data_IF_732036366056
#
_entry.id   IF_732036366056
#
_cell.length_a   1.000
_cell.length_b   1.000
_cell.length_c   1.000
_cell.angle_alpha   90.00
_cell.angle_beta   90.00
_cell.angle_gamma   90.00
#
_symmetry.space_group_name_H-M   'P 1'
#
loop_
_entity.id
_entity.type
_entity.pdbx_description
1 polymer ?
#
# COMPACT_ATOMS: atom_id res chain seq x y z
N UNK A 1 -25.99 -14.59 25.34
CA UNK A 1 -25.39 -13.49 24.23
C UNK A 1 -26.07 -13.70 23.39
N UNK A 2 -27.72 -13.40 23.38
CA UNK A 2 -28.48 -13.13 22.05
C UNK A 2 -27.36 -12.22 20.94
N UNK A 3 -26.56 -12.68 19.82
CA UNK A 3 -25.54 -12.14 19.32
C UNK A 3 -26.61 -11.16 18.23
N UNK A 4 -26.61 -10.04 18.39
CA UNK A 4 -27.31 -8.91 17.56
C UNK A 4 -26.09 -8.84 16.41
N UNK A 5 -26.51 -8.74 15.10
CA UNK A 5 -25.57 -8.26 14.17
C UNK A 5 -25.16 -6.99 13.68
N UNK A 6 -23.82 -6.54 13.76
CA UNK A 6 -22.95 -5.43 13.50
C UNK A 6 -22.92 -4.65 12.58
N UNK A 7 -22.27 -3.59 12.60
CA UNK A 7 -21.98 -2.99 11.45
C UNK A 7 -20.36 -3.17 11.03
N UNK A 8 -19.98 -2.91 9.82
CA UNK A 8 -18.33 -2.94 9.93
C UNK A 8 -17.98 -1.74 9.18
N UNK A 9 -17.09 -0.74 9.67
CA UNK A 9 -16.40 0.04 8.70
C UNK A 9 -14.66 -0.39 8.68
N UNK A 10 -14.02 -0.63 7.63
CA UNK A 10 -12.88 -0.91 7.12
C UNK A 10 -12.47 -0.26 5.69
N UNK A 11 -11.36 0.49 5.86
CA UNK A 11 -9.93 0.78 5.40
C UNK A 11 -9.11 0.03 4.47
N UNK A 12 -8.90 0.03 3.06
CA UNK A 12 -7.50 -1.05 3.17
C UNK A 12 -7.71 -2.36 3.31
N UNK A 13 -6.89 -2.86 4.10
CA UNK A 13 -6.88 -4.43 4.68
C UNK A 13 -8.74 -4.57 5.56
N UNK A 14 -8.29 -3.76 6.22
CA UNK A 14 -10.04 -3.64 7.02
C UNK A 14 -11.40 -3.80 5.94
N UNK A 15 -11.08 -3.71 4.89
CA UNK A 15 -12.65 -3.75 3.93
C UNK A 15 -12.06 -5.63 2.97
N UNK A 16 -10.55 -5.73 2.52
CA UNK A 16 -10.21 -7.24 3.08
C UNK A 16 -10.75 -7.94 4.03
N UNK A 17 -10.99 -7.76 4.89
CA UNK A 17 -11.38 -8.41 6.51
C UNK A 17 -12.53 -8.38 6.35
N UNK A 18 -13.50 -7.40 5.82
CA UNK A 18 -14.98 -7.35 5.94
C UNK A 18 -15.26 -7.97 4.51
N UNK A 19 -14.91 -8.20 3.45
CA UNK A 19 -15.03 -9.45 2.79
C UNK A 19 -15.06 -10.81 3.12
N UNK A 20 -13.82 -10.90 3.92
CA UNK A 20 -13.52 -12.31 4.21
C UNK A 20 -15.04 -12.50 5.56
N UNK A 21 -15.21 -11.32 6.33
CA UNK A 21 -16.45 -11.96 6.95
C UNK A 21 -17.97 -12.38 6.00
N UNK A 22 -17.73 -11.55 4.96
CA UNK A 22 -19.27 -11.47 4.04
C UNK A 22 -19.13 -13.27 3.19
N UNK A 23 -17.78 -13.81 3.33
CA UNK A 23 -17.21 -15.01 3.07
C UNK A 23 -17.44 -16.16 3.80
N UNK A 24 -17.49 -15.64 5.38
CA UNK A 24 -17.34 -16.88 6.24
C UNK A 24 -18.75 -16.78 7.08
N UNK A 25 -19.22 -15.66 7.74
CA UNK A 25 -20.43 -15.39 8.57
C UNK A 25 -21.01 -14.07 8.44
N UNK A 26 -22.15 -13.90 6.69
CA UNK A 26 -22.43 -12.99 6.92
C UNK A 26 -23.77 -12.87 8.18
N UNK A 27 -24.32 -13.49 8.49
CA UNK A 27 -24.92 -13.46 9.32
C UNK A 27 -25.25 -12.90 10.32
N UNK A 28 -23.98 -12.59 10.84
CA UNK A 28 -23.31 -11.48 11.80
C UNK A 28 -23.05 -10.16 11.33
N UNK A 29 -23.52 -9.89 10.57
CA UNK A 29 -23.59 -8.17 9.30
C UNK A 29 -24.44 -8.10 9.23
N UNK A 30 -24.77 -6.35 9.70
CA UNK A 30 -26.33 -5.75 9.41
C UNK A 30 -26.24 -4.75 8.37
N UNK A 31 -24.37 -4.17 7.96
CA UNK A 31 -24.45 -3.16 6.68
C UNK A 31 -22.94 -2.83 6.79
N UNK A 32 -21.90 -2.85 5.78
CA UNK A 32 -20.61 -2.87 5.83
C UNK A 32 -20.15 -1.40 4.93
N UNK A 33 -19.20 -0.54 5.65
CA UNK A 33 -18.74 0.76 4.81
C UNK A 33 -17.27 -0.10 4.59
N UNK A 34 -16.96 0.46 3.11
CA UNK A 34 -15.52 -0.33 2.66
C UNK A 34 -14.53 1.27 1.74
N UNK A 35 -13.64 1.69 2.73
CA UNK A 35 -12.90 2.54 1.80
C UNK A 35 -11.74 2.69 1.47
N UNK A 36 -11.14 2.69 -0.33
CA UNK A 36 -10.19 2.06 -0.21
C UNK A 36 -9.62 0.48 -0.48
N UNK A 37 -10.94 -0.06 -0.10
CA UNK A 37 -10.42 -1.93 0.58
C UNK A 37 -10.96 -2.90 0.14
N UNK A 38 -11.83 -3.00 -1.35
CA UNK A 38 -11.98 -3.97 -2.06
C UNK A 38 -11.28 -4.88 -3.15
N UNK A 39 -10.36 -6.02 -1.74
CA UNK A 39 -9.43 -6.69 -3.00
C UNK A 39 -10.03 -7.52 -4.10
N UNK A 40 -9.00 -7.66 -4.74
CA UNK A 40 -9.12 -8.78 -5.63
C UNK A 40 -10.43 -9.95 -5.16
N UNK A 41 -11.28 -10.80 -6.09
CA UNK A 41 -11.64 -11.75 -4.99
C UNK A 41 -10.71 -13.31 -5.57
N UNK A 42 -10.01 -13.23 -6.91
CA UNK A 42 -8.88 -14.26 -7.40
C UNK A 42 -7.27 -13.87 -7.70
N UNK A 43 -7.50 -12.53 -7.60
CA UNK A 43 -6.40 -11.94 -7.85
C UNK A 43 -4.87 -12.39 -6.81
N UNK A 44 -3.86 -12.96 -7.53
CA UNK A 44 -2.75 -12.89 -6.28
C UNK A 44 -2.17 -12.33 -6.23
N UNK A 45 -1.05 -11.90 -5.48
CA UNK A 45 -0.29 -11.10 -5.18
C UNK A 45 0.68 -10.28 -6.40
N UNK A 46 1.04 -11.26 -7.79
CA UNK A 46 1.26 -10.93 -8.78
C UNK A 46 0.77 -10.29 -9.76
N UNK A 47 -0.64 -10.21 -9.73
CA UNK A 47 -1.90 -9.70 -10.45
C UNK A 47 -2.10 -8.46 -10.12
N UNK A 48 -1.75 -8.26 -8.50
CA UNK A 48 -2.28 -6.94 -7.64
C UNK A 48 -0.63 -6.17 -8.24
N UNK A 49 0.40 -6.51 -8.00
CA UNK A 49 1.67 -5.90 -8.63
C UNK A 49 1.72 -5.14 -10.11
N UNK A 50 1.36 -6.26 -11.16
CA UNK A 50 1.62 -5.96 -11.96
C UNK A 50 -0.05 -4.25 -12.44
N UNK A 51 -1.14 -4.24 -11.15
CA UNK A 51 -1.73 -3.51 -11.52
C UNK A 51 -1.19 -2.42 -10.80
N UNK A 52 -0.30 -2.13 -9.62
CA UNK A 52 0.05 -1.04 -8.79
C UNK A 52 0.92 -0.36 -9.37
N UNK A 53 2.15 -1.03 -9.98
CA UNK A 53 3.56 -0.79 -10.61
C UNK A 53 3.12 0.24 -11.38
N UNK A 54 2.10 0.55 -12.34
CA UNK A 54 1.96 1.45 -13.11
C UNK A 54 1.31 2.55 -12.67
N UNK A 55 0.62 2.72 -11.57
CA UNK A 55 0.10 3.93 -10.82
C UNK A 55 1.01 4.28 -9.85
N UNK A 56 2.23 3.59 -9.47
CA UNK A 56 3.68 4.21 -8.66
C UNK A 56 4.65 5.09 -9.55
N UNK A 57 4.19 4.34 -11.04
CA UNK A 57 5.47 5.26 -12.17
C UNK A 57 3.94 6.73 -12.54
N UNK A 58 2.95 6.30 -12.40
CA UNK A 58 2.62 8.03 -12.48
C UNK A 58 2.23 8.70 -11.52
N UNK A 59 2.79 8.21 -10.55
CA UNK A 59 2.13 9.29 -9.11
C UNK A 59 3.48 9.88 -8.89
N UNK A 60 5.03 9.26 -9.22
CA UNK A 60 6.24 9.42 -9.65
C UNK A 60 6.59 10.68 -10.94
N UNK A 61 5.77 10.54 -12.00
CA UNK A 61 5.32 11.16 -12.81
C UNK A 61 4.72 12.84 -12.31
N UNK A 62 3.97 12.80 -11.43
CA UNK A 62 3.21 13.95 -10.77
C UNK A 62 3.87 14.31 -10.05
N UNK A 63 4.45 13.50 -9.20
CA UNK A 63 5.14 14.07 -8.26
C UNK A 63 6.38 14.69 -8.70
N UNK A 64 7.29 14.86 -9.30
CA UNK A 64 8.43 15.52 -10.61
C UNK A 64 7.76 16.48 -11.75
N UNK A 65 6.63 16.35 -11.65
CA UNK A 65 6.17 17.47 -12.60
C UNK A 65 5.28 18.41 -11.77
N UNK A 66 6.00 18.38 -10.45
CA UNK A 66 5.17 19.14 -9.36
C UNK A 66 6.24 20.08 -8.59
N UNK A 67 7.28 18.94 -8.63
CA UNK A 67 8.72 19.47 -8.12
C UNK A 67 10.14 18.95 -8.33
N UNK A 68 10.31 19.64 -9.71
CA UNK A 68 11.22 19.39 -10.97
C UNK A 68 12.30 19.71 -10.39
N UNK A 69 12.25 20.12 -9.04
CA UNK A 69 13.73 20.31 -8.83
C UNK A 69 14.06 19.33 -7.74
N UNK A 70 13.30 18.53 -7.45
CA UNK A 70 13.69 17.61 -6.49
C UNK A 70 14.47 16.29 -7.29
N UNK A 71 13.69 16.28 -8.79
CA UNK A 71 14.78 15.30 -9.51
C UNK A 71 16.50 15.44 -9.50
N UNK A 72 17.04 16.42 -9.43
CA UNK A 72 18.37 16.30 -9.13
C UNK A 72 18.99 16.07 -7.96
N UNK A 73 17.89 16.63 -7.15
CA UNK A 73 18.62 16.20 -5.30
C UNK A 73 18.38 14.55 -5.24
N UNK A 74 17.40 14.63 -5.50
CA UNK A 74 17.09 12.45 -5.38
C UNK A 74 18.29 12.12 -6.40
N UNK A 75 18.56 12.35 -7.75
CA UNK A 75 20.33 11.74 -8.42
C UNK A 75 21.08 11.97 -7.14
N UNK A 76 21.41 13.23 -7.06
CA UNK A 76 22.96 13.32 -6.08
C UNK A 76 22.60 12.30 -4.90
N UNK A 77 21.34 12.29 -4.37
CA UNK A 77 21.47 11.43 -3.13
C UNK A 77 21.79 10.00 -3.27
N UNK A 78 21.36 9.28 -4.15
CA UNK A 78 21.81 8.32 -4.78
C UNK A 78 23.23 7.86 -5.51
N UNK A 79 23.78 8.97 -5.77
CA UNK A 79 25.08 9.06 -6.38
C UNK A 79 25.76 8.78 -5.56
N UNK A 80 25.69 9.54 -4.40
CA UNK A 80 26.49 10.07 -2.72
C UNK A 80 26.35 8.59 -2.49
N UNK A 81 25.41 7.79 -2.25
CA UNK A 81 24.95 6.30 -1.73
C UNK A 81 25.67 5.19 -2.32
N UNK A 82 26.10 5.50 -3.64
CA UNK A 82 26.88 4.35 -4.52
C UNK A 82 28.30 4.23 -3.71
N UNK A 83 28.71 5.84 -3.79
CA UNK A 83 30.59 6.21 -3.28
C UNK A 83 30.63 6.32 -1.79
N UNK A 84 29.46 6.24 -0.70
CA UNK A 84 29.63 6.56 0.46
C UNK A 84 29.03 5.40 1.53
N UNK A 85 29.43 4.83 2.83
CA UNK A 85 28.57 4.64 3.84
C UNK A 85 28.04 5.00 4.58
N UNK A 86 26.48 6.02 4.03
CA UNK A 86 25.72 5.95 5.01
C UNK A 86 25.01 5.87 5.65
N UNK A 87 25.05 6.06 7.25
CA UNK A 87 24.09 5.55 8.53
C UNK A 87 22.93 6.10 8.58
N UNK A 88 21.75 5.85 8.78
CA UNK A 88 20.76 6.54 9.71
C UNK A 88 21.15 6.40 11.13
N UNK A 89 19.96 7.19 11.44
CA UNK A 89 20.67 7.45 13.32
C UNK A 89 20.10 5.84 14.09
N UNK A 90 19.41 4.78 13.36
CA UNK A 90 19.38 3.61 14.07
C UNK A 90 21.24 2.67 13.92
N UNK A 91 21.99 2.77 12.90
CA UNK A 91 22.88 2.60 12.50
C UNK A 91 22.80 1.64 11.55
N UNK A 92 21.18 1.42 11.32
CA UNK A 92 21.28 0.76 9.41
C UNK A 92 22.32 1.50 8.49
N UNK A 93 22.52 1.04 7.32
CA UNK A 93 23.03 1.38 6.15
C UNK A 93 21.88 1.99 5.39
N UNK A 94 21.82 3.67 4.75
CA UNK A 94 20.62 3.83 4.35
C UNK A 94 21.44 3.92 2.87
N UNK A 95 20.45 3.12 1.81
CA UNK A 95 20.97 2.66 -0.14
C UNK A 95 19.84 3.59 -0.99
N UNK A 96 20.03 3.38 -1.80
CA UNK A 96 19.32 3.72 -3.03
C UNK A 96 17.87 3.09 -3.42
N UNK A 97 17.91 2.08 -2.33
CA UNK A 97 16.30 0.72 -2.26
C UNK A 97 15.90 1.64 -1.18
N UNK A 98 16.19 1.58 -0.14
CA UNK A 98 16.03 2.27 1.12
C UNK A 98 15.23 3.59 0.57
N UNK A 99 16.31 4.56 -0.14
CA UNK A 99 15.47 5.82 -0.45
C UNK A 99 14.40 5.77 -1.18
N UNK A 100 14.23 4.78 -1.92
CA UNK A 100 12.74 4.54 -3.02
C UNK A 100 11.99 3.96 -2.29
N UNK A 101 11.98 3.28 -1.03
CA UNK A 101 10.63 3.06 -0.35
C UNK A 101 10.15 4.65 0.43
N UNK A 102 10.75 5.78 0.15
CA UNK A 102 10.08 7.05 0.62
C UNK A 102 8.56 7.31 0.10
N UNK A 103 8.76 6.18 -1.29
CA UNK A 103 7.94 6.87 -2.32
C UNK A 103 6.25 6.10 -2.05
N UNK A 104 6.47 5.23 -0.51
CA UNK A 104 5.18 5.10 -0.29
C UNK A 104 4.31 5.80 0.55
N UNK A 105 5.13 7.22 1.00
CA UNK A 105 3.98 8.09 1.20
C UNK A 105 3.18 8.93 -0.07
N UNK A 106 3.58 8.35 -1.57
CA UNK A 106 3.10 9.11 -2.87
C UNK A 106 1.23 8.69 -2.66
N UNK A 107 0.96 7.61 -1.98
CA UNK A 107 -0.48 7.29 -2.22
C UNK A 107 -1.51 7.72 -0.82
N UNK A 108 -1.10 8.85 -0.33
CA UNK A 108 -2.01 9.47 0.57
C UNK A 108 -1.86 10.94 0.33
N UNK A 109 -2.88 11.45 0.41
CA UNK A 109 -2.76 13.08 0.77
C UNK A 109 -1.81 13.55 1.52
N UNK A 110 -0.98 14.93 0.96
CA UNK A 110 0.53 15.39 1.37
C UNK A 110 1.32 14.56 1.80
N UNK A 111 1.51 13.77 0.69
CA UNK A 111 2.36 12.58 0.62
C UNK A 111 3.72 13.24 -0.16
N UNK A 112 3.35 13.85 -1.08
CA UNK A 112 4.52 14.47 -2.24
C UNK A 112 5.22 15.67 -1.26
N UNK A 113 4.51 16.62 -0.87
CA UNK A 113 4.72 17.68 -0.13
C UNK A 113 5.89 16.78 1.31
N UNK A 114 5.63 16.11 2.13
CA UNK A 114 6.27 15.45 2.94
C UNK A 114 7.64 14.61 2.41
N UNK A 115 7.98 14.36 1.26
CA UNK A 115 8.89 13.92 0.92
C UNK A 115 9.64 14.83 -0.20
N UNK A 116 9.15 15.94 -0.23
CA UNK A 116 9.65 17.36 -1.06
C UNK A 116 10.39 18.23 0.17
N UNK A 117 9.42 18.40 1.03
CA UNK A 117 10.36 19.42 2.75
C UNK A 117 11.17 18.42 3.05
N UNK A 118 11.35 16.96 2.78
CA UNK A 118 12.55 16.30 3.46
C UNK A 118 13.72 16.46 2.45
N UNK A 119 13.98 16.47 1.24
CA UNK A 119 14.76 16.57 0.31
C UNK A 119 14.86 18.08 0.36
N UNK A 120 14.25 18.70 0.60
CA UNK A 120 14.97 20.32 0.86
C UNK A 120 15.90 20.00 2.23
N UNK A 121 15.48 19.54 3.27
CA UNK A 121 16.79 19.47 4.34
C UNK A 121 17.55 18.27 3.69
N UNK A 122 17.84 17.88 2.59
CA UNK A 122 18.54 16.63 2.34
C UNK A 122 20.50 16.69 2.72
N UNK A 123 20.68 18.43 2.63
CA UNK A 123 22.16 18.39 2.22
C UNK A 123 22.85 19.84 3.43
N UNK A 124 23.58 19.08 3.79
CA UNK A 124 24.36 20.11 5.21
C UNK A 124 25.79 20.15 3.80
N UNK A 125 26.44 21.25 3.24
CA UNK A 125 27.75 21.16 2.38
C UNK A 125 27.36 19.84 1.72
N UNK A 126 28.70 19.21 1.80
CA UNK A 126 28.77 18.00 0.64
C UNK A 126 28.71 16.41 1.34
N UNK A 127 28.10 16.69 2.68
CA UNK A 127 27.13 15.67 3.36
C UNK A 127 25.89 15.60 3.48
N UNK A 128 25.36 14.15 4.11
CA UNK A 128 23.69 13.87 3.82
C UNK A 128 23.49 14.96 5.37
N UNK A 129 22.49 15.60 5.63
CA UNK A 129 22.78 16.43 7.21
C UNK A 129 21.63 15.40 8.34
N UNK A 130 21.99 15.72 9.62
CA UNK A 130 21.25 14.81 10.40
C UNK A 130 19.90 14.52 10.30
N UNK A 131 19.17 16.44 9.51
CA UNK A 131 17.36 15.88 9.63
C UNK A 131 17.07 15.15 8.76
N UNK A 132 17.84 15.01 7.60
CA UNK A 132 17.43 14.34 6.50
C UNK A 132 17.37 12.90 6.89
N UNK A 133 18.56 12.49 7.49
CA UNK A 133 18.55 10.86 7.72
C UNK A 133 17.60 10.64 8.85
N UNK A 134 17.61 11.56 9.87
CA UNK A 134 16.18 11.16 10.86
C UNK A 134 14.92 11.35 9.96
N UNK A 135 15.05 11.77 9.21
CA UNK A 135 13.60 12.04 8.52
C UNK A 135 13.47 10.50 7.50
N UNK A 136 14.34 10.39 7.07
CA UNK A 136 14.43 8.81 6.18
C UNK A 136 14.18 7.99 6.93
N UNK A 137 14.84 8.03 8.01
CA UNK A 137 14.76 6.85 8.95
C UNK A 137 12.80 6.72 9.49
N UNK A 138 12.86 7.89 10.20
CA UNK A 138 11.08 7.85 10.36
C UNK A 138 10.05 7.10 9.60
N UNK A 139 10.54 8.22 8.00
CA UNK A 139 9.20 7.52 6.95
C UNK A 139 9.40 5.92 6.36
N UNK A 140 10.71 4.88 6.75
CA UNK A 140 11.00 4.31 5.81
C UNK A 140 11.48 2.74 7.09
N UNK A 141 10.99 3.16 8.41
CA UNK A 141 11.30 2.00 9.84
C UNK A 141 9.92 1.52 9.70
N UNK A 142 9.96 -0.24 9.77
CA UNK A 142 9.04 -0.47 10.24
C UNK A 142 9.46 -0.94 11.23
N UNK A 143 10.04 -0.74 12.66
CA UNK A 143 10.71 -1.24 13.76
C UNK A 143 9.01 -1.19 14.77
N UNK A 144 8.40 0.00 14.45
CA UNK A 144 6.58 0.11 15.36
C UNK A 144 5.92 -0.75 14.64
N UNK A 145 5.59 -1.35 13.27
CA UNK A 145 4.37 -2.34 13.11
C UNK A 145 5.52 -3.27 11.99
N UNK A 146 6.19 -4.14 12.63
CA UNK A 146 6.99 -5.41 11.68
C UNK A 146 5.88 -6.44 11.36
N UNK A 147 4.66 -6.59 12.02
CA UNK A 147 3.55 -7.21 11.91
C UNK A 147 2.93 -7.21 10.20
N UNK A 148 2.73 -5.48 10.08
CA UNK A 148 2.58 -4.56 8.79
C UNK A 148 3.41 -5.48 7.54
N UNK A 149 4.90 -5.10 7.40
CA UNK A 149 6.09 -5.59 6.73
C UNK A 149 5.54 -7.57 6.82
N UNK A 150 5.35 -7.94 7.92
CA UNK A 150 5.96 -9.53 7.40
C UNK A 150 4.37 -10.40 6.81
N UNK A 151 3.11 -9.53 7.02
CA UNK A 151 1.97 -10.15 6.61
C UNK A 151 1.68 -9.20 5.35
N UNK A 152 2.04 -7.96 4.99
CA UNK A 152 1.47 -6.56 3.81
C UNK A 152 1.16 -7.97 2.58
N UNK A 153 2.27 -8.80 2.04
CA UNK A 153 1.76 -9.60 0.75
C UNK A 153 1.34 -10.94 1.18
N UNK A 154 1.08 -11.30 2.39
CA UNK A 154 0.42 -13.17 2.50
C UNK A 154 -0.87 -12.37 2.44
N UNK A 155 -1.57 -10.86 2.56
CA UNK A 155 -2.96 -10.95 2.34
C UNK A 155 -3.51 -11.02 0.76
N UNK A 156 -2.72 -10.66 0.09
CA UNK A 156 -3.02 -11.60 -1.43
C UNK A 156 -2.97 -13.08 -1.58
N UNK A 157 -2.33 -13.68 -0.94
CA UNK A 157 -2.03 -15.17 -0.83
C UNK A 157 -3.67 -15.91 -1.17
N UNK A 158 -4.05 -16.73 -2.24
CA UNK A 158 -4.53 -17.59 -2.01
C UNK A 158 -4.51 -18.86 -3.21
N UNK A 159 -4.72 -20.10 -2.42
CA UNK A 159 -4.04 -21.08 -3.20
C UNK A 159 -2.58 -21.17 -3.68
N UNK A 160 -1.76 -20.46 -3.30
CA UNK A 160 -0.26 -20.73 -3.91
C UNK A 160 0.51 -19.50 -3.66
N UNK A 161 1.96 -19.82 -3.53
CA UNK A 161 3.22 -18.95 -2.86
C UNK A 161 2.43 -17.54 -3.43
N UNK A 162 3.15 -16.01 -2.55
CA UNK A 162 3.08 -15.13 -3.43
C UNK A 162 4.59 -15.05 -3.73
N UNK A 163 6.08 -15.86 -3.26
CA UNK A 163 7.10 -16.27 -3.54
C UNK A 163 7.87 -14.40 -3.48
N UNK A 164 7.54 -13.58 -3.19
CA UNK A 164 7.92 -12.41 -3.23
C UNK A 164 7.35 -11.13 -4.39
N UNK A 165 6.32 -11.69 -4.87
CA UNK A 165 5.86 -11.10 -5.80
C UNK A 165 6.49 -9.65 -6.25
N UNK A 166 6.04 -8.34 -5.37
CA UNK A 166 6.57 -7.50 -5.36
C UNK A 166 8.16 -7.51 -5.94
N UNK A 167 9.01 -7.97 -5.21
CA UNK A 167 10.05 -8.19 -5.49
C UNK A 167 10.49 -8.38 -7.33
N UNK A 168 9.82 -9.50 -7.67
CA UNK A 168 9.69 -10.09 -8.55
C UNK A 168 9.27 -9.70 -10.30
N UNK A 169 8.06 -8.89 -9.49
CA UNK A 169 7.33 -7.93 -10.84
C UNK A 169 8.22 -6.47 -11.17
N UNK A 170 8.72 -6.05 -9.57
CA UNK A 170 10.06 -4.59 -10.23
C UNK A 170 11.00 -5.43 -10.67
N UNK A 171 11.79 -6.60 -10.34
CA UNK A 171 12.97 -6.83 -11.43
C UNK A 171 12.62 -6.84 -13.27
N UNK A 172 11.23 -6.95 -13.12
CA UNK A 172 11.18 -6.67 -14.66
C UNK A 172 10.66 -5.42 -15.53
N UNK A 173 11.14 -4.62 -14.21
CA UNK A 173 11.02 -3.37 -14.65
C UNK A 173 11.94 -2.29 -14.32
N UNK A 174 12.74 -1.98 -15.31
CA UNK A 174 14.18 -1.17 -15.49
C UNK A 174 14.36 0.05 -14.97
N UNK A 175 13.06 0.87 -15.11
CA UNK A 175 12.92 1.69 -14.74
C UNK A 175 13.19 2.43 -13.38
N UNK A 176 12.82 0.81 -12.14
CA UNK A 176 12.92 1.09 -10.73
C UNK A 176 14.21 0.72 -10.36
N UNK A 177 15.56 0.34 -11.37
CA UNK A 177 16.61 0.34 -10.99
C UNK A 177 17.32 1.66 -10.53
N UNK A 178 17.89 1.93 -9.32
CA UNK A 178 18.11 3.39 -9.07
C UNK A 178 19.45 3.84 -9.39
N UNK A 179 20.22 2.90 -10.24
CA UNK A 179 21.46 3.32 -10.88
C UNK A 179 21.11 2.97 -12.45
N UNK A 180 20.43 3.16 -12.59
CA UNK A 180 19.82 2.98 -14.21
C UNK A 180 19.92 4.55 -14.65
N UNK A 181 19.59 4.70 -16.65
CA UNK A 181 19.42 5.64 -16.91
C UNK A 181 18.08 6.16 -16.77
N UNK A 182 18.07 7.70 -16.18
CA UNK A 182 17.01 8.74 -16.33
C UNK A 182 17.00 9.00 -15.41
N UNK A 183 15.45 9.59 -14.80
CA UNK A 183 15.23 9.96 -13.07
C UNK A 183 15.14 8.85 -12.79
N UNK A 184 15.23 8.63 -11.05
CA UNK A 184 14.91 7.94 -9.86
C UNK A 184 14.05 7.82 -9.63
N UNK A 185 13.14 6.70 -9.73
CA UNK A 185 12.00 6.28 -9.36
C UNK A 185 11.79 5.85 -7.85
N UNK A 186 10.98 6.14 -6.98
CA UNK A 186 10.27 6.22 -5.94
C UNK A 186 9.25 5.35 -5.82
N UNK A 187 9.08 4.40 -5.24
CA UNK A 187 8.78 2.28 -5.03
C UNK A 187 7.53 2.98 -4.15
N UNK A 188 6.01 2.16 -4.59
CA UNK A 188 4.98 2.45 -3.57
C UNK A 188 4.71 1.50 -2.38
N UNK A 189 3.71 1.24 -1.92
CA UNK A 189 3.42 0.39 -0.86
C UNK A 189 4.00 -1.23 -0.97
N UNK A 190 5.14 -1.27 -1.67
CA UNK A 190 5.49 -2.66 -1.99
C UNK A 190 6.17 -3.45 -1.12
N UNK A 191 6.19 -4.65 -0.48
CA UNK A 191 7.34 -5.32 0.85
C UNK A 191 8.44 -5.86 -0.07
N UNK A 192 9.64 -6.13 -0.14
CA UNK A 192 10.47 -6.45 -0.36
C UNK A 192 11.64 -7.62 0.47
N UNK A 193 12.01 -8.65 0.62
CA UNK A 193 12.96 -9.32 0.90
C UNK A 193 14.35 -8.61 1.59
N UNK A 194 14.63 -7.74 1.02
CA UNK A 194 15.68 -6.83 1.46
C UNK A 194 15.71 -5.97 2.55
N UNK A 195 14.76 -5.57 2.45
CA UNK A 195 13.69 -4.90 4.06
C UNK A 195 14.00 -5.77 5.38
N UNK A 196 13.61 -6.61 5.12
CA UNK A 196 13.83 -8.05 6.28
C UNK A 196 15.86 -7.92 6.70
N UNK A 197 16.34 -8.01 6.04
CA UNK A 197 18.23 -8.36 5.61
C UNK A 197 18.95 -7.02 6.17
N UNK A 198 18.44 -5.37 5.55
CA UNK A 198 18.90 -4.19 5.99
C UNK A 198 18.21 -3.39 6.96
N UNK A 199 16.87 -3.67 7.46
CA UNK A 199 16.38 -3.10 8.86
C UNK A 199 16.96 -3.99 9.92
N UNK A 200 17.85 -3.74 10.90
CA UNK A 200 17.90 -4.41 12.28
C UNK A 200 17.35 -4.72 13.21
N UNK A 201 15.42 -3.72 12.77
CA UNK A 201 14.69 -4.60 13.47
C UNK A 201 13.57 -5.50 12.62
N UNK A 202 13.89 -5.67 11.56
CA UNK A 202 13.01 -6.85 10.71
C UNK A 202 13.81 -7.71 10.56
N UNK A 203 15.17 -7.81 10.82
CA UNK A 203 16.01 -8.95 10.44
C UNK A 203 15.51 -9.97 11.64
N UNK A 204 15.18 -10.28 12.65
CA UNK A 204 14.38 -11.69 13.92
C UNK A 204 13.38 -11.62 13.21
N UNK A 205 12.39 -11.24 12.08
CA UNK A 205 11.53 -11.69 11.07
C UNK A 205 11.89 -12.55 9.59
N UNK A 206 12.87 -12.19 9.53
CA UNK A 206 13.44 -12.39 8.22
C UNK A 206 12.60 -14.25 7.68
N UNK A 207 13.25 -14.60 8.49
CA UNK A 207 13.01 -16.27 8.40
C UNK A 207 11.48 -16.78 8.47
N UNK A 208 10.84 -15.92 9.40
CA UNK A 208 9.50 -16.30 8.96
C UNK A 208 8.90 -15.84 7.66
N UNK A 209 8.72 -14.52 7.36
CA UNK A 209 8.66 -13.72 6.36
C UNK A 209 9.02 -14.63 4.97
N UNK A 210 10.33 -15.21 4.43
CA UNK A 210 10.52 -15.86 3.74
C UNK A 210 9.20 -17.25 3.67
N UNK A 211 9.77 -17.70 5.03
CA UNK A 211 8.20 -18.82 5.00
C UNK A 211 6.83 -18.75 4.77
N UNK A 212 6.81 -17.64 4.79
CA UNK A 212 5.09 -16.99 4.65
C UNK A 212 5.11 -16.76 2.96
N UNK A 213 6.07 -16.05 2.49
CA UNK A 213 6.33 -16.10 1.12
C UNK A 213 6.04 -17.26 0.34
N UNK A 214 6.86 -18.40 0.65
CA UNK A 214 7.21 -19.42 -0.09
C UNK A 214 6.18 -20.30 0.45
N UNK A 215 5.17 -20.37 1.07
CA UNK A 215 4.01 -21.10 1.65
C UNK A 215 3.13 -21.69 0.41
N UNK A 216 3.09 -22.25 -0.32
CA UNK A 216 2.17 -22.34 -1.57
C UNK A 216 0.74 -23.25 -1.19
N UNK A 217 0.05 -23.58 0.34
CA UNK A 217 -1.01 -24.31 0.83
C UNK A 217 -1.47 -23.15 1.37
N UNK A 218 -1.85 -22.13 0.73
CA UNK A 218 -2.58 -21.62 1.17
C UNK A 218 -3.95 -21.79 0.54
N UNK A 219 -5.13 -21.88 2.16
CA UNK A 219 -6.54 -21.75 1.76
C UNK A 219 -7.26 -20.71 0.90
N UNK A 220 -8.62 -21.28 0.00
CA UNK A 220 -9.29 -19.90 -0.44
C UNK A 220 -9.51 -18.77 0.60
N UNK A 221 -9.38 -17.28 0.33
CA UNK A 221 -9.59 -16.43 1.49
C UNK A 221 -11.10 -15.81 1.12
N UNK A 222 -12.00 -16.31 -0.14
CA UNK A 222 -12.56 -15.81 -0.26
C UNK A 222 -13.45 -17.30 -1.08
N UNK A 223 -14.70 -17.29 -0.13
CA UNK A 223 -16.15 -17.69 -0.74
C UNK A 223 -16.54 -17.31 -2.39
N UNK A 224 -16.21 -17.65 -2.94
CA UNK A 224 -16.79 -16.99 -4.13
C UNK A 224 -18.34 -16.84 -4.69
N UNK A 225 -19.41 -18.08 -4.32
CA UNK A 225 -20.45 -18.23 -4.67
C UNK A 225 -20.90 -17.51 -3.62
N UNK A 226 -20.67 -17.80 -2.32
CA UNK A 226 -21.38 -17.00 -0.88
C UNK A 226 -21.19 -15.36 -1.06
N UNK A 227 -20.34 -14.92 -1.35
CA UNK A 227 -20.02 -13.40 -1.92
C UNK A 227 -21.11 -13.18 -3.09
N UNK A 228 -20.99 -13.83 -3.90
CA UNK A 228 -22.39 -13.70 -4.97
C UNK A 228 -23.56 -13.27 -4.83
N UNK A 229 -24.10 -14.33 -3.70
CA UNK A 229 -25.37 -14.38 -2.83
C UNK A 229 -25.21 -13.75 -1.51
N UNK A 230 -24.36 -13.01 -2.01
CA UNK A 230 -24.38 -11.58 -0.42
C UNK A 230 -25.93 -10.64 -0.31
N UNK A 231 -26.29 -10.76 0.60
CA UNK A 231 -27.37 -9.93 0.74
C UNK A 231 -27.52 -8.49 1.89
N UNK A 232 -26.05 -8.64 2.39
CA UNK A 232 -25.91 -7.61 2.98
C UNK A 232 -25.41 -6.43 2.56
N UNK A 233 -26.19 -5.18 2.96
CA UNK A 233 -25.71 -3.84 2.32
C UNK A 233 -24.24 -3.54 2.54
N UNK A 234 -24.04 -3.40 1.39
CA UNK A 234 -22.22 -2.84 1.56
C UNK A 234 -21.94 -1.38 0.68
N UNK A 235 -21.50 -0.70 1.27
CA UNK A 235 -20.71 0.77 0.74
C UNK A 235 -20.05 0.88 0.45
N UNK A 236 -19.31 1.04 -0.45
CA UNK A 236 -17.43 1.00 -0.75
C UNK A 236 -17.36 2.47 -1.58
N UNK A 237 -16.61 3.35 -1.03
CA UNK A 237 -15.82 4.74 -1.85
C UNK A 237 -14.54 4.01 -2.30
N UNK A 238 -14.50 3.90 -3.92
CA UNK A 238 -13.30 3.75 -4.28
C UNK A 238 -12.82 4.55 -5.03
N UNK A 239 -11.29 4.94 -4.36
CA UNK A 239 -10.41 5.73 -5.10
C UNK A 239 -10.16 5.77 -6.20
N UNK A 240 -10.23 6.60 -7.34
CA UNK A 240 -10.11 6.51 -8.34
C UNK A 240 -8.61 6.09 -8.80
N UNK A 241 -7.27 7.49 -8.37
CA UNK A 241 -6.53 7.44 -8.28
C UNK A 241 -5.17 6.39 -6.89
N UNK A 242 -6.11 5.80 -6.18
CA UNK A 242 -5.56 5.17 -5.25
C UNK A 242 -4.31 4.46 -5.90
N UNK A 243 -3.25 4.84 -5.19
CA UNK A 243 -1.91 4.14 -5.24
C UNK A 243 -1.35 2.58 -5.31
N UNK A 244 -2.48 2.52 -4.07
CA UNK A 244 -2.16 0.93 -3.47
C UNK A 244 -3.21 0.06 -3.84
N UNK A 245 -4.65 0.70 -3.76
CA UNK A 245 -5.70 -0.66 -3.93
C UNK A 245 -5.76 0.17 -5.43
N UNK A 246 -5.72 -0.98 -6.31
CA UNK A 246 -6.02 -0.61 -7.74
C UNK A 246 -7.80 -0.69 -7.93
N UNK A 247 -8.01 0.46 -8.54
CA UNK A 247 -9.80 0.75 -8.42
C UNK A 247 -10.65 -0.47 -9.42
N UNK A 248 -9.48 -0.51 -10.67
CA UNK A 248 -9.96 -1.88 -11.57
C UNK A 248 -10.29 -3.10 -10.83
N UNK A 249 -9.90 -3.79 -10.35
CA UNK A 249 -9.89 -4.69 -9.12
C UNK A 249 -11.13 -4.46 -8.53
N UNK A 250 -11.14 -3.69 -7.64
CA UNK A 250 -12.08 -2.85 -6.53
C UNK A 250 -13.16 -3.13 -7.05
N UNK A 251 -13.47 -2.45 -8.44
CA UNK A 251 -14.71 -2.63 -9.78
C UNK A 251 -15.12 -3.70 -9.92
N UNK A 252 -13.91 -4.80 -10.28
CA UNK A 252 -14.17 -6.30 -10.45
C UNK A 252 -15.21 -6.52 -9.37
N UNK A 253 -14.20 -6.75 -8.06
CA UNK A 253 -14.48 -7.14 -7.07
C UNK A 253 -16.27 -6.87 -6.52
N UNK A 254 -16.36 -5.08 -7.03
CA UNK A 254 -17.91 -4.81 -6.72
C UNK A 254 -19.09 -5.15 -7.78
N UNK A 255 -18.61 -6.10 -8.64
CA UNK A 255 -19.45 -6.75 -9.74
C UNK A 255 -19.75 -7.86 -9.52
N UNK A 256 -19.14 -8.58 -8.30
CA UNK A 256 -19.13 -9.92 -8.28
C UNK A 256 -19.84 -10.50 -6.87
N UNK A 257 -19.74 -8.92 -5.90
CA UNK A 257 -20.31 -9.54 -4.69
C UNK A 257 -22.07 -8.82 -4.58
N UNK A 258 -22.33 -9.62 -3.78
CA UNK A 258 -23.88 -9.15 -3.78
C UNK A 258 -24.23 -8.02 -2.83
N UNK A 259 -25.57 -7.20 -3.03
CA UNK A 259 -25.51 -6.02 -2.24
C UNK A 259 -24.55 -5.08 -2.38
N UNK A 260 -23.61 -4.91 -2.92
CA UNK A 260 -22.27 -4.05 -3.41
C UNK A 260 -22.94 -2.78 -4.27
N UNK A 261 -22.76 -1.32 -3.27
CA UNK A 261 -22.80 0.14 -4.12
C UNK A 261 -21.52 0.51 -4.03
N UNK A 262 -20.99 1.45 -4.86
CA UNK A 262 -19.82 2.16 -5.16
C UNK A 262 -19.73 3.39 -4.95
N UNK A 263 -19.24 4.18 -4.61
CA UNK A 263 -18.67 5.50 -4.79
C UNK A 263 -17.08 5.95 -5.10
N UNK A 264 -17.34 5.41 -6.62
CA UNK A 264 -15.91 6.24 -7.05
C UNK A 264 -15.59 8.01 -7.62
N UNK A 265 -14.38 8.06 -7.07
CA UNK A 265 -14.39 9.31 -6.86
C UNK A 265 -12.93 9.54 -6.96
N UNK A 266 -12.20 10.76 -7.50
CA UNK A 266 -10.98 11.13 -7.82
C UNK A 266 -10.69 12.09 -6.81
N UNK A 267 -11.22 12.87 -5.94
CA UNK A 267 -11.38 13.53 -4.60
C UNK A 267 -10.69 13.46 -3.32
N UNK A 268 -10.20 12.27 -3.15
CA UNK A 268 -9.46 12.07 -2.43
C UNK A 268 -8.22 10.83 -3.02
N UNK A 269 -6.92 10.54 -2.12
CA UNK A 269 -6.27 9.65 -1.96
C UNK A 269 -6.37 8.30 -1.19
N UNK A 270 -5.92 7.32 -1.18
CA UNK A 270 -6.16 6.08 -0.35
C UNK A 270 -6.62 6.45 1.22
N UNK A 271 -6.01 7.34 1.54
CA UNK A 271 -6.19 8.15 3.15
C UNK A 271 -7.92 8.69 3.38
N UNK A 272 -8.34 8.54 2.36
CA UNK A 272 -9.60 9.41 2.23
C UNK A 272 -10.62 9.41 3.72
N UNK A 273 -10.43 8.55 4.14
CA UNK A 273 -11.38 8.89 5.30
C UNK A 273 -10.65 8.89 6.51
N UNK A 274 -9.48 8.83 6.60
CA UNK A 274 -8.80 10.00 7.61
C UNK A 274 -8.42 11.25 7.28
N UNK A 275 -8.46 11.71 6.20
CA UNK A 275 -8.65 13.02 5.84
C UNK A 275 -9.62 13.72 5.73
N UNK A 276 -10.96 13.08 5.45
CA UNK A 276 -12.42 13.62 5.75
C UNK A 276 -12.99 12.73 6.00
N UNK A 277 -13.03 11.84 6.84
CA UNK A 277 -14.20 10.91 7.41
C UNK A 277 -15.67 11.22 7.65
N UNK A 278 -15.68 12.47 7.93
CA UNK A 278 -17.43 12.86 7.99
C UNK A 278 -17.79 13.08 6.63
N UNK A 279 -17.33 13.54 5.68
CA UNK A 279 -17.56 13.78 4.35
C UNK A 279 -17.66 12.23 3.28
N UNK A 280 -16.45 11.55 4.03
CA UNK A 280 -16.24 9.96 3.15
C UNK A 280 -17.37 9.00 4.06
N UNK A 281 -17.61 9.06 5.11
CA UNK A 281 -18.24 8.09 6.19
C UNK A 281 -19.67 8.85 5.64
N UNK A 282 -20.23 9.87 6.04
CA UNK A 282 -21.45 10.24 5.76
C UNK A 282 -22.10 9.90 4.72
N UNK A 283 -21.06 10.38 3.72
CA UNK A 283 -21.66 9.67 2.17
C UNK A 283 -22.17 8.34 2.07
N UNK A 284 -21.10 7.07 2.45
CA UNK A 284 -21.21 5.71 2.92
C UNK A 284 -22.83 4.83 3.31
N UNK A 285 -22.93 6.07 4.75
CA UNK A 285 -24.15 5.64 5.05
C UNK A 285 -25.35 6.07 4.73
N UNK A 286 -25.47 7.69 4.16
CA UNK A 286 -26.15 8.61 2.62
C UNK A 286 -26.41 7.17 1.54
N UNK A 287 -25.22 6.43 1.37
CA UNK A 287 -26.07 5.45 0.19
C UNK A 287 -26.28 4.22 0.69
N UNK A 288 -26.25 4.07 1.77
CA UNK A 288 -26.79 2.49 2.44
C UNK A 288 -27.88 2.50 2.98
N UNK A 289 -28.24 3.96 2.80
CA UNK A 289 -30.01 4.31 3.62
C UNK A 289 -30.52 4.92 2.44
N UNK A 290 -30.53 4.92 1.50
CA UNK A 290 -30.84 5.47 0.13
C UNK A 290 -31.32 6.99 -0.16
N UNK A 291 -30.81 7.93 0.58
CA UNK A 291 -30.47 9.25 0.60
C UNK A 291 -29.21 10.64 -0.35
N UNK A 292 -28.34 9.31 -0.96
CA UNK A 292 -27.76 9.67 -1.31
C UNK A 292 -27.40 10.30 -2.94
#
# INVERSE_FOLDING_TARGET
ATGDAWSTLGQSYGGFCTLSYLSLAPEGLRECFVTGGLAGLSAGAEDVYRRTYPRVVAKNDAYYARYPDDEPVVRRVVDHLAGSETRLPTGDRLNAERLQSLGMAFGAAGGFETVHYLLEEAWDGPELSPTFLAGVQEHTSFATGPLYAVLHEACYAQGGATSWAAQRVREELPAFNPQGVGRVLFTGEMIYPWMFSQEQAMQPFAAAADLLAQRSDWPALYDAERLAGNAVPVTAAVYHDDMYVDAGLSLETAARVGSVRTWVTNEFEHNGLRADGERVLGRLIDMARGRA
#
